data_IF_706417756048
#
_entry.id   IF_706417756048
#
_cell.length_a   1.000
_cell.length_b   1.000
_cell.length_c   1.000
_cell.angle_alpha   90.00
_cell.angle_beta   90.00
_cell.angle_gamma   90.00
#
_symmetry.space_group_name_H-M   'P 1'
#
loop_
_entity.id
_entity.type
_entity.pdbx_description
1 polymer ?
#
# COMPACT_ATOMS: atom_id res chain seq x y z
N UNK A 1 21.83 6.40 12.61
CA UNK A 1 20.57 6.00 12.42
C UNK A 1 19.20 5.82 12.98
N UNK A 2 18.41 5.88 13.07
CA UNK A 2 17.37 6.12 13.71
C UNK A 2 16.95 4.36 13.70
N UNK A 3 17.15 3.08 14.94
CA UNK A 3 17.15 2.36 14.42
C UNK A 3 16.13 1.23 15.24
N UNK A 4 14.98 2.19 15.48
CA UNK A 4 13.63 1.20 15.59
C UNK A 4 12.52 1.48 14.43
N UNK A 5 12.18 0.91 13.90
CA UNK A 5 10.89 1.10 12.80
C UNK A 5 9.55 1.61 13.80
N UNK A 6 8.71 2.64 13.24
CA UNK A 6 7.71 2.93 14.14
C UNK A 6 7.01 1.99 14.37
N UNK A 7 6.17 2.25 15.52
CA UNK A 7 4.71 1.37 16.23
C UNK A 7 3.84 1.14 15.14
N UNK A 8 4.31 -0.29 14.46
CA UNK A 8 3.42 -0.36 12.99
C UNK A 8 2.34 -0.50 13.62
N UNK A 9 1.59 -0.49 13.14
CA UNK A 9 -0.08 -0.48 12.69
C UNK A 9 -1.02 -1.23 13.35
N UNK A 10 -0.52 -0.56 15.10
CA UNK A 10 -1.42 -0.98 15.91
C UNK A 10 -3.12 -0.46 15.42
N UNK A 11 -3.96 -1.93 15.87
CA UNK A 11 -5.36 -1.87 15.21
C UNK A 11 -5.72 -0.70 16.19
N UNK A 12 -6.60 0.05 15.40
CA UNK A 12 -7.63 1.04 15.41
C UNK A 12 -9.07 0.58 14.60
N UNK A 13 -9.53 0.76 15.89
CA UNK A 13 -11.49 0.63 15.87
C UNK A 13 -11.80 1.28 14.52
N UNK A 14 -12.79 1.36 13.91
CA UNK A 14 -13.41 1.70 12.70
C UNK A 14 -14.49 3.28 13.01
N UNK A 15 -14.86 2.96 14.45
CA UNK A 15 -15.74 4.02 15.04
C UNK A 15 -14.34 5.22 14.96
N UNK A 16 -13.02 5.50 14.29
CA UNK A 16 -12.07 6.65 14.28
C UNK A 16 -12.23 6.92 12.97
N UNK A 17 -12.69 6.13 11.73
CA UNK A 17 -11.74 6.81 10.77
C UNK A 17 -13.05 8.02 10.52
N UNK A 18 -14.45 8.31 10.67
CA UNK A 18 -15.12 9.20 10.56
C UNK A 18 -15.42 10.14 11.22
N UNK A 19 -14.74 9.85 12.99
CA UNK A 19 -14.38 10.44 13.55
C UNK A 19 -12.79 11.14 13.34
N UNK A 20 -12.09 10.15 12.87
CA UNK A 20 -10.56 10.74 12.51
C UNK A 20 -10.43 12.00 11.60
N UNK A 21 -11.11 11.58 10.23
CA UNK A 21 -11.58 12.53 9.23
C UNK A 21 -12.78 13.66 9.56
N UNK A 22 -13.72 13.27 10.18
CA UNK A 22 -14.99 14.41 9.93
C UNK A 22 -14.39 15.54 10.96
N UNK A 23 -13.74 15.19 12.66
CA UNK A 23 -13.87 16.29 13.65
C UNK A 23 -12.58 17.22 13.62
N UNK A 24 -11.65 17.13 13.02
CA UNK A 24 -10.43 17.75 12.77
C UNK A 24 -10.01 17.33 11.46
N UNK A 25 -9.05 18.49 11.00
CA UNK A 25 -8.59 18.38 9.28
C UNK A 25 -7.71 17.04 9.30
N UNK A 26 -7.84 16.26 8.30
CA UNK A 26 -7.10 15.77 7.80
C UNK A 26 -5.52 14.91 8.71
N UNK A 27 -5.18 14.18 9.03
CA UNK A 27 -3.54 14.11 9.49
C UNK A 27 -2.86 14.97 8.65
N UNK A 28 -1.98 16.00 9.02
CA UNK A 28 -1.24 16.46 8.56
C UNK A 28 0.03 15.57 7.50
N UNK A 29 -0.51 15.75 6.27
CA UNK A 29 0.47 15.36 5.49
C UNK A 29 1.52 16.45 5.04
N UNK A 30 2.61 16.60 5.98
CA UNK A 30 4.61 17.21 5.46
C UNK A 30 4.77 16.92 4.20
N UNK A 31 5.81 18.01 4.32
CA UNK A 31 6.41 17.45 2.44
C UNK A 31 7.25 16.39 2.39
N UNK A 32 7.86 15.72 3.45
CA UNK A 32 8.82 14.68 3.87
C UNK A 32 7.73 13.33 4.75
N UNK A 33 6.91 13.18 4.84
CA UNK A 33 5.56 12.85 5.50
C UNK A 33 5.29 11.11 4.70
N UNK A 34 5.27 10.07 5.09
CA UNK A 34 4.57 8.97 4.68
C UNK A 34 3.46 8.60 5.45
N UNK A 35 2.15 8.77 5.16
CA UNK A 35 0.92 7.85 5.73
C UNK A 35 0.44 7.16 5.01
N UNK A 36 0.20 5.71 5.29
CA UNK A 36 0.17 4.16 5.32
C UNK A 36 -1.18 3.57 5.93
N UNK A 37 -2.64 3.63 5.33
CA UNK A 37 -3.57 3.23 5.54
C UNK A 37 -3.99 1.56 5.36
N UNK A 38 -4.06 1.01 6.16
CA UNK A 38 -4.49 -0.44 6.14
C UNK A 38 -5.99 -0.46 6.42
N UNK A 39 -6.59 -1.19 5.60
CA UNK A 39 -8.30 -1.04 5.59
C UNK A 39 -9.03 -2.37 5.44
N UNK A 40 -9.67 -2.90 5.94
CA UNK A 40 -10.40 -4.13 5.46
C UNK A 40 -11.03 -3.94 4.68
N UNK A 41 -12.21 -4.60 3.53
CA UNK A 41 -12.64 -4.62 2.27
C UNK A 41 -13.36 -5.85 2.23
N UNK A 42 -14.96 -5.72 2.83
CA UNK A 42 -15.18 -4.47 2.47
C UNK A 42 -15.53 -3.83 3.92
N UNK A 43 -15.71 -2.55 4.03
CA UNK A 43 -15.38 -1.34 5.15
C UNK A 43 -17.10 -2.07 6.04
N UNK A 44 -17.25 -2.37 6.90
CA UNK A 44 -17.84 -2.90 8.13
C UNK A 44 -18.81 -1.91 8.81
N UNK A 45 -18.27 -0.49 8.59
CA UNK A 45 -18.54 0.87 9.28
C UNK A 45 -19.89 1.35 8.67
N UNK A 46 -20.92 1.12 8.96
CA UNK A 46 -22.03 1.50 8.15
C UNK A 46 -22.43 3.23 7.49
N UNK A 47 -21.83 4.23 8.74
CA UNK A 47 -21.97 5.52 7.97
C UNK A 47 -20.85 6.14 6.96
N UNK A 48 -19.52 5.02 7.31
CA UNK A 48 -18.38 5.42 6.10
C UNK A 48 -19.04 4.42 5.08
N UNK A 49 -19.36 3.48 5.04
CA UNK A 49 -19.96 2.34 3.68
C UNK A 49 -20.85 3.38 3.54
N UNK A 50 -22.10 4.07 3.83
CA UNK A 50 -22.86 4.77 2.89
C UNK A 50 -22.26 5.85 2.43
N UNK A 51 -21.06 6.55 3.12
CA UNK A 51 -20.28 7.44 2.35
C UNK A 51 -19.71 6.85 1.25
N UNK A 52 -18.89 6.35 1.10
CA UNK A 52 -17.61 6.34 -0.14
C UNK A 52 -18.73 5.31 -1.28
N UNK A 53 -19.71 4.25 -0.55
CA UNK A 53 -20.11 3.84 -2.25
C UNK A 53 -21.03 4.73 -2.91
N UNK A 54 -21.11 6.13 -2.61
CA UNK A 54 -22.14 6.92 -3.58
C UNK A 54 -20.51 7.76 -4.02
N UNK A 55 -19.04 7.41 -3.54
CA UNK A 55 -17.99 8.31 -4.38
C UNK A 55 -17.48 7.44 -5.88
N UNK A 56 -17.56 6.78 -5.98
CA UNK A 56 -17.40 6.13 -7.41
C UNK A 56 -18.16 7.17 -8.64
N UNK A 57 -17.43 7.42 -9.52
CA UNK A 57 -18.14 7.89 -10.98
C UNK A 57 -18.15 6.60 -11.69
N UNK A 58 -19.46 7.15 -12.28
CA UNK A 58 -19.99 6.17 -13.39
C UNK A 58 -18.92 5.23 -14.50
N UNK A 59 -17.51 5.69 -14.35
CA UNK A 59 -16.50 4.70 -15.17
C UNK A 59 -15.92 3.48 -14.29
N UNK A 60 -15.89 4.17 -12.80
CA UNK A 60 -15.38 3.51 -11.99
C UNK A 60 -16.42 1.92 -11.76
N UNK A 61 -17.56 2.74 -11.40
CA UNK A 61 -18.99 1.66 -11.26
C UNK A 61 -18.93 0.77 -12.11
N UNK A 62 -18.64 1.39 -13.50
CA UNK A 62 -18.72 0.26 -14.78
C UNK A 62 -17.64 -0.83 -14.56
N UNK A 63 -16.18 -0.02 -14.27
CA UNK A 63 -14.99 -0.89 -13.91
C UNK A 63 -15.45 -2.07 -13.02
N UNK A 64 -15.83 -1.95 -12.00
CA UNK A 64 -16.19 -2.69 -10.95
C UNK A 64 -17.47 -4.03 -11.33
N UNK A 65 -18.18 -3.45 -11.93
CA UNK A 65 -19.72 -4.04 -11.98
C UNK A 65 -19.00 -5.38 -13.33
N UNK A 66 -17.82 -4.88 -13.96
CA UNK A 66 -16.74 -6.23 -14.80
C UNK A 66 -16.82 -7.45 -14.29
N UNK A 67 -16.81 -7.11 -12.66
CA UNK A 67 -15.91 -8.66 -11.62
C UNK A 67 -17.15 -9.33 -11.98
N UNK A 68 -16.77 -10.72 -12.22
CA UNK A 68 -17.33 -11.79 -12.39
C UNK A 68 -18.53 -11.94 -10.75
N UNK A 69 -17.48 -12.29 -9.65
CA UNK A 69 -17.79 -12.05 -8.60
C UNK A 69 -18.36 -11.29 -7.31
N UNK A 70 -19.82 -10.93 -6.69
CA UNK A 70 -20.43 -10.43 -6.06
C UNK A 70 -19.50 -9.37 -4.96
N UNK A 71 -18.57 -10.29 -4.69
CA UNK A 71 -17.60 -9.91 -3.61
C UNK A 71 -16.63 -8.53 -4.12
N UNK A 72 -16.44 -9.17 -5.09
CA UNK A 72 -15.56 -8.63 -5.64
C UNK A 72 -15.69 -7.04 -6.73
N UNK A 73 -17.06 -7.22 -6.96
CA UNK A 73 -17.77 -6.02 -6.94
C UNK A 73 -17.81 -4.95 -6.06
N UNK A 74 -17.99 -5.06 -4.99
CA UNK A 74 -18.25 -4.83 -3.52
C UNK A 74 -16.58 -3.98 -2.87
N UNK A 75 -15.51 -5.40 -3.30
CA UNK A 75 -14.79 -4.52 -2.84
C UNK A 75 -13.82 -3.54 -3.18
N UNK A 76 -14.14 -3.84 -5.33
CA UNK A 76 -13.68 -2.83 -5.74
C UNK A 76 -14.33 -1.52 -5.59
N UNK A 77 -15.72 -1.29 -5.58
CA UNK A 77 -16.27 -0.33 -5.00
C UNK A 77 -15.81 0.37 -3.93
N UNK A 78 -15.94 -0.35 -2.72
CA UNK A 78 -15.44 0.39 -1.34
C UNK A 78 -13.96 0.60 -1.94
N UNK A 79 -12.81 0.02 -2.16
CA UNK A 79 -11.50 0.73 -2.75
C UNK A 79 -11.32 1.91 -3.37
N UNK A 80 -12.26 2.09 -4.28
CA UNK A 80 -12.59 3.50 -5.25
C UNK A 80 -12.91 4.69 -4.19
N UNK A 81 -13.99 4.24 -3.32
CA UNK A 81 -14.88 5.24 -2.33
C UNK A 81 -14.02 5.48 -1.23
N UNK A 82 -12.97 4.63 -1.23
CA UNK A 82 -12.37 4.79 0.60
C UNK A 82 -10.95 6.01 -0.33
N UNK A 83 -10.51 5.54 -1.15
CA UNK A 83 -9.70 6.19 -2.33
C UNK A 83 -9.88 7.79 -2.44
N UNK A 84 -11.48 8.13 -3.19
CA UNK A 84 -11.98 9.18 -2.97
C UNK A 84 -12.12 9.82 -2.12
N UNK A 85 -12.34 9.66 -0.79
CA UNK A 85 -12.67 10.07 -0.10
C UNK A 85 -11.62 10.63 0.94
N UNK A 86 -10.42 9.60 1.24
CA UNK A 86 -9.14 9.98 1.85
C UNK A 86 -8.87 11.33 0.97
N UNK A 87 -8.40 10.93 -0.37
CA UNK A 87 -7.86 12.03 -1.47
C UNK A 87 -8.67 13.53 -1.10
N UNK A 88 -9.57 13.66 -0.99
CA UNK A 88 -10.74 14.60 -0.64
C UNK A 88 -10.33 15.20 0.99
N UNK A 89 -10.06 14.64 1.96
CA UNK A 89 -9.81 15.07 2.96
C UNK A 89 -8.36 15.57 2.91
N UNK A 90 -7.70 15.18 2.54
CA UNK A 90 -5.94 15.73 2.40
C UNK A 90 -6.03 16.33 1.69
N UNK A 91 -6.88 17.05 0.48
CA UNK A 91 -6.91 18.42 -0.74
C UNK A 91 -7.92 19.06 0.46
N UNK A 92 -8.59 19.06 0.86
CA UNK A 92 -9.86 19.47 1.60
C UNK A 92 -10.61 20.11 0.30
N UNK A 93 -11.14 18.99 -0.63
CA UNK A 93 -11.82 19.31 -1.73
C UNK A 93 -13.13 18.27 -1.88
N UNK A 94 -14.22 18.26 -2.66
CA UNK A 94 -15.00 17.30 -2.75
C UNK A 94 -14.14 15.94 -3.67
N UNK A 95 -14.61 15.18 -2.77
CA UNK A 95 -14.75 13.78 -3.43
C UNK A 95 -14.58 13.44 -4.24
N UNK A 96 -16.11 13.61 -5.23
CA UNK A 96 -16.41 13.87 -6.27
C UNK A 96 -16.14 14.17 -7.35
N UNK A 97 -15.21 15.52 -7.25
CA UNK A 97 -14.38 16.34 -8.35
C UNK A 97 -13.09 15.73 -8.44
N UNK A 98 -12.47 15.15 -7.41
CA UNK A 98 -11.69 14.63 -8.06
C UNK A 98 -11.59 13.86 -9.68
N UNK A 99 -10.29 14.71 -10.13
CA UNK A 99 -9.65 13.77 -11.45
C UNK A 99 -8.70 12.93 -11.43
N UNK A 100 -8.62 11.77 -11.84
CA UNK A 100 -7.71 10.51 -12.17
C UNK A 100 -7.34 10.70 -13.49
N UNK A 101 -5.89 10.65 -13.82
CA UNK A 101 -5.06 10.33 -15.34
C UNK A 101 -4.01 9.25 -14.90
N UNK A 102 -3.93 8.21 -15.97
CA UNK A 102 -3.15 7.19 -15.73
C UNK A 102 -1.23 7.81 -16.97
N UNK A 103 -0.57 7.26 -15.97
CA UNK A 103 0.73 7.18 -16.90
C UNK A 103 0.90 6.06 -18.10
N UNK A 104 1.64 6.10 -19.24
CA UNK A 104 2.04 4.77 -19.89
C UNK A 104 1.84 3.36 -19.30
N UNK A 105 1.98 3.18 -18.23
CA UNK A 105 2.15 1.84 -17.80
C UNK A 105 0.70 1.55 -16.99
N UNK A 106 -0.27 2.34 -16.46
CA UNK A 106 -1.59 2.59 -16.07
C UNK A 106 -1.70 2.60 -14.31
N UNK A 107 -0.23 3.49 -14.23
CA UNK A 107 -0.43 4.11 -12.86
C UNK A 107 -1.39 5.38 -12.26
N UNK A 108 -2.39 4.84 -11.84
CA UNK A 108 -2.80 6.59 -11.71
C UNK A 108 -2.30 7.38 -10.93
N UNK A 109 -2.78 8.77 -11.03
CA UNK A 109 -2.09 10.12 -10.50
C UNK A 109 -3.41 11.01 -10.33
N UNK A 110 -3.24 12.00 -9.33
CA UNK A 110 -4.17 12.88 -9.44
C UNK A 110 -4.32 13.90 -10.60
N UNK A 111 -5.56 14.66 -11.20
CA UNK A 111 -5.10 15.82 -12.18
C UNK A 111 -4.88 16.70 -11.49
N UNK A 112 -3.99 17.39 -10.68
CA UNK A 112 -3.91 17.96 -10.16
C UNK A 112 -2.62 18.32 -10.17
N UNK A 113 -2.52 20.27 -9.53
CA UNK A 113 -0.79 20.83 -8.80
C UNK A 113 -0.49 21.01 -7.62
N UNK A 114 -1.80 20.16 -6.59
CA UNK A 114 -0.94 20.46 -5.16
C UNK A 114 0.22 19.28 -5.05
N UNK A 115 0.40 18.74 -5.89
CA UNK A 115 1.66 17.57 -5.44
C UNK A 115 1.72 16.40 -4.31
N UNK A 116 0.00 16.43 -4.03
CA UNK A 116 0.35 14.89 -3.74
C UNK A 116 0.40 14.09 -4.44
N UNK A 117 0.80 13.03 -3.97
CA UNK A 117 0.80 11.70 -4.60
C UNK A 117 0.17 10.36 -3.84
N UNK A 118 -0.24 9.51 -4.98
CA UNK A 118 -0.53 8.25 -3.60
C UNK A 118 -0.23 6.70 -5.01
N UNK A 119 -0.45 6.03 -4.04
CA UNK A 119 -0.46 4.20 -4.38
C UNK A 119 -1.33 3.97 -3.51
N UNK A 120 -1.98 2.58 -4.35
CA UNK A 120 -2.98 1.59 -3.36
C UNK A 120 -2.41 0.20 -3.89
N UNK A 121 -2.48 -0.61 -3.17
CA UNK A 121 -2.43 -2.19 -3.41
C UNK A 121 -3.88 -3.01 -2.64
N UNK A 122 -4.27 -3.72 -3.40
CA UNK A 122 -5.28 -4.93 -2.28
C UNK A 122 -5.05 -5.75 -2.41
N UNK A 123 -5.07 -6.91 -1.39
CA UNK A 123 -5.09 -8.62 -1.40
C UNK A 123 -6.18 -8.94 -0.52
N UNK A 124 -6.98 -9.39 -1.47
CA UNK A 124 -8.31 -9.87 -0.34
C UNK A 124 -9.43 -9.05 -0.22
N UNK A 125 -9.26 -9.14 1.25
CA UNK A 125 -10.16 -8.26 1.98
C UNK A 125 -9.64 -7.03 2.35
N UNK A 126 -8.27 -6.60 2.30
CA UNK A 126 -7.33 -5.52 2.53
C UNK A 126 -6.82 -4.67 1.47
N UNK A 127 -7.01 -3.53 2.08
CA UNK A 127 -6.72 -2.00 1.05
C UNK A 127 -5.49 -1.63 1.88
N UNK A 128 -4.14 -1.35 0.90
CA UNK A 128 -3.33 -0.43 1.58
C UNK A 128 -3.44 0.65 0.71
N UNK A 129 -3.04 2.03 1.14
CA UNK A 129 -2.82 2.99 0.86
C UNK A 129 -1.91 4.52 1.18
N UNK A 130 -0.93 4.18 0.25
CA UNK A 130 0.23 5.39 0.29
C UNK A 130 0.37 6.87 -0.14
N UNK A 131 0.22 7.90 0.97
CA UNK A 131 0.08 9.20 0.66
C UNK A 131 1.66 9.98 0.88
N UNK A 132 2.04 10.61 0.60
CA UNK A 132 3.31 11.05 0.10
C UNK A 132 2.83 12.47 -0.07
N UNK A 133 3.73 14.05 0.08
CA UNK A 133 4.08 15.25 -0.88
C UNK A 133 5.07 15.75 -1.97
N UNK A 134 4.39 15.33 -2.95
CA UNK A 134 5.88 15.80 -3.97
C UNK A 134 6.77 14.61 -4.73
N UNK A 135 6.78 13.22 -3.15
CA UNK A 135 7.69 12.39 -4.17
C UNK A 135 6.60 11.47 -4.33
N UNK A 136 7.16 10.38 -5.47
CA UNK A 136 6.40 9.49 -5.76
C UNK A 136 6.48 8.40 -4.86
N UNK A 137 5.23 7.83 -4.40
CA UNK A 137 4.94 6.39 -3.57
C UNK A 137 4.24 5.50 -4.26
N UNK A 138 5.02 4.09 -4.18
CA UNK A 138 4.70 2.98 -4.16
C UNK A 138 4.33 2.04 -2.99
N UNK A 139 3.44 1.71 -2.85
CA UNK A 139 2.98 0.66 -1.95
C UNK A 139 2.48 -1.51 -2.74
N UNK A 140 2.77 -1.99 -1.37
CA UNK A 140 2.27 -3.27 -1.75
C UNK A 140 1.78 -4.01 -0.81
N UNK A 141 0.97 -4.97 -1.08
CA UNK A 141 0.25 -5.85 0.32
C UNK A 141 -0.12 -7.30 -0.32
N UNK A 142 0.40 -8.24 0.00
CA UNK A 142 0.17 -9.86 -0.42
C UNK A 142 -0.26 -10.65 0.82
N UNK A 143 -0.84 -11.35 0.87
CA UNK A 143 -1.49 -12.53 1.45
C UNK A 143 -0.30 -13.85 1.66
N UNK A 144 0.56 -13.91 2.78
CA UNK A 144 1.14 -15.04 3.13
C UNK A 144 0.31 -16.11 2.93
N UNK A 145 0.89 -17.18 2.49
CA UNK A 145 0.32 -18.45 1.60
C UNK A 145 1.10 -19.57 1.37
N UNK A 146 1.05 -21.00 0.96
CA UNK A 146 2.00 -21.34 0.80
C UNK A 146 2.08 -20.83 -0.99
N UNK A 147 2.89 -21.02 -1.86
CA UNK A 147 3.34 -20.68 -3.22
C UNK A 147 4.24 -21.95 -4.08
N UNK A 148 3.35 -22.77 -4.72
CA UNK A 148 3.90 -24.37 -5.15
C UNK A 148 5.15 -23.49 -6.04
N UNK A 149 4.71 -22.54 -6.57
CA UNK A 149 5.71 -21.96 -8.51
C UNK A 149 6.95 -20.75 -7.85
N UNK A 150 7.24 -20.73 -6.09
CA UNK A 150 7.99 -19.61 -5.44
C UNK A 150 8.98 -19.42 -6.43
N UNK A 151 9.72 -20.94 -6.80
CA UNK A 151 11.24 -20.75 -7.24
C UNK A 151 11.14 -20.27 -8.64
N UNK A 152 10.23 -20.69 -9.27
CA UNK A 152 10.25 -19.91 -10.68
C UNK A 152 9.76 -18.26 -10.62
N UNK A 153 9.26 -18.38 -9.80
CA UNK A 153 8.79 -16.52 -9.84
C UNK A 153 10.13 -15.89 -9.26
N UNK A 154 10.59 -16.51 -8.24
CA UNK A 154 12.04 -15.73 -7.69
C UNK A 154 12.94 -15.51 -8.78
N UNK A 155 12.99 -16.83 -9.59
CA UNK A 155 14.03 -16.74 -10.98
C UNK A 155 13.73 -15.73 -11.49
N UNK A 156 12.62 -15.16 -11.95
CA UNK A 156 12.54 -14.27 -13.32
C UNK A 156 12.50 -12.29 -12.29
N UNK A 157 12.02 -12.75 -10.71
CA UNK A 157 11.94 -11.25 -10.67
C UNK A 157 13.21 -10.80 -9.36
N UNK A 158 14.07 -11.70 -9.10
CA UNK A 158 15.08 -11.36 -8.15
C UNK A 158 16.63 -11.46 -8.61
N UNK A 159 16.94 -10.56 -8.11
CA UNK A 159 18.59 -10.38 -7.82
C UNK A 159 19.47 -11.70 -7.64
N UNK A 160 20.83 -12.05 -8.15
CA UNK A 160 21.44 -13.07 -7.35
C UNK A 160 21.81 -12.91 -5.54
N UNK A 161 21.79 -11.82 -5.31
CA UNK A 161 21.46 -11.66 -3.36
C UNK A 161 20.31 -12.06 -2.98
N UNK A 162 19.30 -11.86 -3.67
CA UNK A 162 18.00 -11.81 -3.20
C UNK A 162 17.58 -13.36 -3.24
N UNK A 163 18.48 -14.27 -4.29
CA UNK A 163 17.74 -15.75 -4.24
C UNK A 163 18.56 -16.16 -3.45
N UNK A 164 20.14 -15.76 -2.77
CA UNK A 164 21.05 -16.26 -2.16
C UNK A 164 20.39 -15.87 -0.97
N UNK A 165 19.58 -14.66 -0.72
CA UNK A 165 18.86 -14.39 0.77
C UNK A 165 18.31 -15.63 1.10
N UNK A 166 17.11 -15.74 0.03
CA UNK A 166 16.16 -16.45 0.24
C UNK A 166 16.43 -18.06 0.63
N UNK A 167 17.35 -18.51 0.05
CA UNK A 167 17.93 -19.73 0.20
C UNK A 167 18.70 -20.02 1.28
N UNK A 168 19.25 -18.89 2.02
CA UNK A 168 19.44 -18.87 3.22
C UNK A 168 18.82 -18.68 4.49
N UNK A 169 17.11 -19.07 3.99
CA UNK A 169 16.38 -18.84 5.59
C UNK A 169 15.74 -20.22 5.11
N UNK A 170 15.63 -20.58 6.96
CA UNK A 170 14.40 -21.82 7.54
C UNK A 170 13.42 -22.11 6.36
N UNK A 171 13.48 -23.26 6.22
CA UNK A 171 12.46 -23.79 5.12
C UNK A 171 11.05 -23.20 5.54
N UNK A 172 10.60 -23.32 6.92
CA UNK A 172 9.34 -23.11 7.01
C UNK A 172 9.42 -21.51 7.22
N UNK A 173 10.03 -20.71 6.86
CA UNK A 173 9.39 -19.34 6.39
C UNK A 173 9.84 -18.79 4.61
N UNK A 174 10.05 -19.91 4.05
CA UNK A 174 10.13 -19.46 2.87
C UNK A 174 9.19 -19.00 2.18
N UNK A 175 7.93 -19.08 2.39
CA UNK A 175 6.76 -18.57 1.36
C UNK A 175 6.60 -16.68 2.20
N UNK A 176 6.41 -17.11 3.20
CA UNK A 176 6.86 -15.44 4.14
C UNK A 176 8.12 -14.46 3.44
N UNK A 177 9.25 -14.92 3.78
CA UNK A 177 10.43 -14.24 3.29
C UNK A 177 10.04 -13.85 1.53
N UNK A 178 9.69 -15.03 0.86
CA UNK A 178 9.34 -14.47 -0.20
C UNK A 178 8.17 -12.95 -0.72
N UNK A 179 7.35 -13.76 0.04
CA UNK A 179 6.08 -12.69 -0.28
C UNK A 179 6.58 -11.20 0.35
N UNK A 180 7.33 -11.11 2.10
CA UNK A 180 7.98 -9.95 1.92
C UNK A 180 9.05 -9.29 0.71
N UNK A 181 9.89 -10.34 0.28
CA UNK A 181 10.81 -9.48 -0.70
C UNK A 181 9.68 -9.42 -1.91
N UNK A 182 8.87 -9.54 -2.24
CA UNK A 182 7.85 -9.35 -3.24
C UNK A 182 6.95 -8.46 -3.16
N UNK A 183 6.83 -7.83 -2.18
CA UNK A 183 6.28 -6.58 -1.52
C UNK A 183 7.18 -5.44 -1.66
N UNK A 184 7.88 -6.09 -1.46
CA UNK A 184 9.31 -4.93 -1.22
C UNK A 184 9.66 -4.36 -2.19
N UNK A 185 10.00 -5.27 -3.59
CA UNK A 185 9.96 -5.10 -4.60
C UNK A 185 8.88 -4.62 -5.64
N UNK A 186 7.75 -5.07 -6.14
CA UNK A 186 6.57 -4.46 -6.11
C UNK A 186 6.21 -2.75 -5.69
N UNK A 187 6.62 -2.71 -4.41
CA UNK A 187 6.01 -1.19 -4.23
C UNK A 187 7.55 -0.02 -4.72
N UNK A 188 8.52 -0.66 -5.15
CA UNK A 188 9.90 0.27 -5.66
C UNK A 188 9.28 0.66 -7.04
N UNK A 189 8.90 -0.80 -7.59
CA UNK A 189 8.52 -0.63 -8.90
C UNK A 189 7.71 0.19 -9.62
N UNK A 190 6.07 0.04 -7.86
CA UNK A 190 5.12 0.76 -8.43
C UNK A 190 5.45 2.40 -7.91
N UNK A 191 6.07 2.61 -7.18
CA UNK A 191 6.97 4.22 -6.94
C UNK A 191 7.25 4.67 -8.03
N UNK A 192 8.14 3.75 -9.28
CA UNK A 192 9.55 4.11 -10.38
C UNK A 192 7.83 4.41 -11.27
N UNK A 193 7.00 3.64 -11.19
CA UNK A 193 6.04 3.78 -12.28
C UNK A 193 5.52 3.47 -13.58
N UNK A 194 6.95 2.37 -13.91
CA UNK A 194 7.15 1.73 -14.65
C UNK A 194 6.22 0.22 -14.61
N UNK A 195 6.10 -0.12 -13.18
CA UNK A 195 5.76 -1.55 -13.25
C UNK A 195 6.65 -2.28 -14.05
N UNK A 196 6.34 -3.51 -13.70
CA UNK A 196 6.54 -5.04 -14.54
C UNK A 196 7.71 -4.66 -15.69
N UNK A 197 7.48 -3.31 -16.51
CA UNK A 197 8.10 -3.52 -17.63
C UNK A 197 9.60 -3.14 -17.40
N UNK A 198 9.81 -2.46 -16.24
CA UNK A 198 11.55 -2.48 -16.18
C UNK A 198 11.95 -3.61 -15.70
N UNK A 199 12.52 -4.54 -16.02
CA UNK A 199 13.77 -5.60 -15.34
C UNK A 199 13.75 -5.48 -13.87
N UNK A 200 12.67 -6.60 -13.13
CA UNK A 200 12.51 -6.36 -11.69
C UNK A 200 14.11 -6.63 -10.90
N UNK A 201 14.82 -7.52 -11.61
CA UNK A 201 16.23 -8.22 -11.16
C UNK A 201 16.91 -7.42 -11.30
N UNK A 202 16.95 -6.43 -12.17
CA UNK A 202 18.00 -4.80 -11.79
C UNK A 202 17.97 -4.14 -10.64
N UNK A 203 16.59 -4.02 -10.11
CA UNK A 203 16.70 -3.40 -8.46
C UNK A 203 16.53 -5.02 -7.87
N UNK A 204 17.63 -4.32 -6.84
CA UNK A 204 17.94 -5.29 -5.23
C UNK A 204 17.71 -4.62 -4.15
N UNK A 205 16.89 -5.66 -3.83
CA UNK A 205 16.22 -5.31 -1.95
C UNK A 205 16.65 -5.92 -0.77
N UNK A 206 17.54 -5.39 0.41
CA UNK A 206 18.52 -5.81 1.10
C UNK A 206 17.12 -5.48 2.55
N UNK A 207 16.60 -6.59 2.52
CA UNK A 207 15.33 -6.67 3.53
C UNK A 207 15.67 -6.47 4.99
N UNK A 208 15.66 -5.92 5.94
CA UNK A 208 16.14 -6.24 7.38
C UNK A 208 15.50 -8.20 7.66
N UNK A 209 16.35 -8.49 8.51
CA UNK A 209 16.32 -9.76 9.48
C UNK A 209 14.97 -10.02 9.95
N UNK A 210 14.35 -9.15 10.51
CA UNK A 210 13.05 -8.81 11.36
C UNK A 210 12.00 -8.91 10.86
N UNK A 211 10.63 -8.97 10.63
CA UNK A 211 9.56 -8.88 10.21
C UNK A 211 9.34 -7.45 9.87
N UNK A 212 9.36 -6.83 10.88
CA UNK A 212 9.46 -5.36 10.51
C UNK A 212 10.84 -4.09 10.76
N UNK A 213 11.29 -3.42 9.41
CA UNK A 213 11.92 -2.18 9.17
C UNK A 213 12.36 -2.04 8.00
N UNK A 214 13.10 -1.05 7.90
CA UNK A 214 13.83 -0.36 6.96
C UNK A 214 14.74 -1.32 5.48
N UNK A 215 14.35 -1.62 4.56
CA UNK A 215 14.87 -2.33 3.45
C UNK A 215 15.88 -1.62 2.62
N UNK A 216 17.35 -2.04 2.42
CA UNK A 216 18.19 -0.78 1.51
C UNK A 216 17.13 -1.62 -0.08
N UNK A 217 17.68 -0.37 -0.74
CA UNK A 217 17.49 -0.04 -2.33
C UNK A 217 18.92 0.15 -3.17
N UNK A 218 18.97 -0.94 -4.14
CA UNK A 218 19.60 -0.70 -5.30
C UNK A 218 19.77 -1.38 -6.60
N UNK A 219 20.32 -0.65 -7.46
CA UNK A 219 20.12 -0.15 -8.97
C UNK A 219 18.81 0.76 -9.09
N UNK A 220 17.97 1.25 -8.18
CA UNK A 220 16.81 1.82 -9.04
C UNK A 220 17.11 3.41 -9.12
N UNK A 221 18.50 3.72 -8.79
CA UNK A 221 19.11 5.70 -8.79
C UNK A 221 18.04 5.90 -7.89
N UNK A 222 18.58 7.27 -7.25
CA UNK A 222 17.86 8.15 -6.44
C UNK A 222 18.34 7.77 -4.79
N UNK A 223 18.15 8.40 -3.81
CA UNK A 223 17.90 7.96 -3.01
C UNK A 223 16.65 7.24 -2.54
N UNK A 224 16.24 6.21 -1.56
CA UNK A 224 14.93 5.28 -1.36
C UNK A 224 14.62 5.11 0.18
N UNK A 225 13.75 5.63 0.65
CA UNK A 225 12.88 4.97 1.65
C UNK A 225 12.11 3.68 1.45
N UNK A 226 12.55 2.64 1.98
CA UNK A 226 11.65 1.66 1.63
C UNK A 226 11.60 1.04 2.97
N UNK A 227 10.11 0.72 3.80
CA UNK A 227 9.40 0.14 4.97
C UNK A 227 8.76 -0.90 4.37
N UNK A 228 9.03 -2.04 4.84
CA UNK A 228 8.86 -3.50 4.83
C UNK A 228 8.23 -3.95 6.82
N UNK A 229 6.53 -4.17 6.68
CA UNK A 229 6.79 -5.21 7.76
C UNK A 229 5.55 -6.09 7.63
N UNK A 230 5.41 -7.30 8.28
CA UNK A 230 3.86 -8.17 8.48
C UNK A 230 3.23 -7.56 9.54
N UNK A 231 2.28 -6.93 9.21
CA UNK A 231 0.96 -6.19 10.57
C UNK A 231 0.58 -7.89 11.28
N UNK A 232 0.77 -8.73 10.42
CA UNK A 232 0.17 -9.81 11.03
C UNK A 232 0.86 -11.27 10.80
N UNK A 233 0.56 -12.30 11.23
CA UNK A 233 0.72 -13.55 10.26
C UNK A 233 0.92 -13.70 8.74
N UNK A 234 -0.45 -13.24 8.52
CA UNK A 234 -0.86 -13.44 7.13
C UNK A 234 -0.81 -12.71 6.19
N UNK A 235 -0.14 -11.00 6.31
CA UNK A 235 -0.17 -10.16 5.35
C UNK A 235 1.19 -9.46 5.14
N UNK A 236 1.48 -9.61 4.18
CA UNK A 236 3.44 -8.68 3.75
C UNK A 236 3.07 -7.36 3.23
N UNK A 237 3.93 -6.24 3.58
CA UNK A 237 3.05 -4.69 3.37
C UNK A 237 4.60 -4.25 3.06
N UNK A 238 4.71 -3.60 1.77
CA UNK A 238 5.52 -2.32 1.68
C UNK A 238 5.59 -1.27 1.56
N UNK A 239 6.17 -0.32 1.70
CA UNK A 239 5.72 0.79 1.47
C UNK A 239 7.48 1.59 0.52
N UNK A 240 7.44 2.22 -0.51
CA UNK A 240 8.53 2.86 -1.38
C UNK A 240 8.44 4.22 -1.74
N UNK A 241 9.64 4.70 -0.91
CA UNK A 241 9.21 6.20 -1.23
C UNK A 241 10.54 6.64 -2.48
N UNK A 242 10.82 7.33 -3.25
CA UNK A 242 11.86 8.10 -3.97
C UNK A 242 12.59 9.61 -3.38
N UNK A 243 12.76 9.23 -1.93
CA UNK A 243 13.27 10.14 -0.92
C UNK A 243 14.27 9.19 0.49
N UNK A 244 14.78 10.06 1.06
CA UNK A 244 15.21 9.69 2.39
C UNK A 244 14.19 10.38 3.22
N UNK A 245 13.81 9.49 4.13
CA UNK A 245 12.72 10.31 4.91
C UNK A 245 13.04 9.62 6.71
N UNK A 246 12.72 10.81 7.75
CA UNK A 246 13.00 9.94 8.81
C UNK A 246 11.96 9.05 9.09
N UNK A 247 12.36 7.94 9.65
CA UNK A 247 11.33 6.59 10.63
C UNK A 247 9.97 7.45 11.22
N UNK A 248 10.31 8.45 12.11
CA UNK A 248 9.34 9.43 12.69
C UNK A 248 8.33 9.89 11.66
N UNK A 249 8.46 10.14 10.40
CA UNK A 249 7.48 10.75 8.99
C UNK A 249 6.72 9.99 8.75
N UNK A 250 7.10 8.09 8.94
CA UNK A 250 5.79 7.35 8.64
C UNK A 250 4.84 7.53 10.10
N UNK A 251 3.50 7.38 9.17
CA UNK A 251 2.38 7.21 10.05
C UNK A 251 2.17 6.16 9.54
N UNK A 252 1.39 5.24 10.52
CA UNK A 252 0.98 4.09 9.72
C UNK A 252 -1.06 3.94 10.44
N UNK A 253 -1.74 3.86 9.63
CA UNK A 253 -3.35 3.79 10.18
C UNK A 253 -3.64 2.28 9.86
N UNK A 254 -3.74 1.64 10.61
CA UNK A 254 -4.73 0.47 11.25
C UNK A 254 -5.66 0.73 11.03
N UNK A 255 -7.10 0.10 10.34
CA UNK A 255 -8.43 0.51 10.60
C UNK A 255 -8.59 -1.62 10.45
N UNK A 256 -9.07 -1.61 11.53
CA UNK A 256 -9.98 -3.31 11.71
C UNK A 256 -11.70 -3.50 11.65
N UNK A 257 -12.27 -4.13 10.97
CA UNK A 257 -13.55 -3.75 11.40
C UNK A 257 -13.84 -4.34 13.14
N UNK A 258 -14.68 -3.54 13.64
CA UNK A 258 -15.07 -3.85 14.96
C UNK A 258 -15.53 -5.09 15.20
N UNK A 259 -15.42 -6.29 16.00
CA UNK A 259 -16.17 -7.10 15.78
C UNK A 259 -17.42 -6.97 16.68
N UNK A 260 -18.54 -7.70 15.87
CA UNK A 260 -19.81 -7.46 16.05
C UNK A 260 -19.68 -7.80 17.31
N UNK A 261 -19.63 -7.23 18.67
CA UNK A 261 -19.76 -7.78 20.15
C UNK A 261 -18.83 -8.23 20.76
N UNK A 262 -17.96 -7.68 21.62
CA UNK A 262 -17.11 -7.96 23.37
C UNK A 262 -17.78 -7.00 23.65
#
# INVERSE_FOLDING_TARGET
>A
MPTSPPETFAPITPANIAELLDKAPAPRLSGDDLHLWLLPLPIGHEALRQTIERLPDAGERASAARRVFAADRLRQMHARGLLRYLLGHYLARDPQGLGFITNNYGKPALNTADGLQFNLSHCQDHILIGLTRRVPVGVDLERIRPLPNRYALAAHCCSADELNWLAGRPANDHDRNFFRLWTAKEAVLKALGTGLASPPEQVTISLPNTDSGFAGVTGAGSPWTLFSTCPDADHAIAAAIRAVIDPGQIRCFHIVNGHPDQ
#
